data_IF_887389835632
#
_entry.id   IF_887389835632
#
_cell.length_a   1.000
_cell.length_b   1.000
_cell.length_c   1.000
_cell.angle_alpha   90.00
_cell.angle_beta   90.00
_cell.angle_gamma   90.00
#
_symmetry.space_group_name_H-M   'P 1'
#
loop_
_entity.id
_entity.type
_entity.pdbx_description
1 polymer ?
#
# COMPACT_ATOMS: atom_id res chain seq x y z
N UNK A 1 10.35 -31.46 -7.69
CA UNK A 1 8.94 -30.43 -8.01
C UNK A 1 8.43 -30.01 -6.53
N UNK A 2 8.63 -29.03 -6.19
CA UNK A 2 8.15 -28.75 -4.83
C UNK A 2 6.16 -28.16 -5.21
N UNK A 3 5.63 -28.97 -4.44
CA UNK A 3 4.54 -28.71 -4.20
C UNK A 3 3.99 -26.55 -4.33
N UNK A 4 3.84 -26.08 -4.91
CA UNK A 4 3.69 -24.74 -4.73
C UNK A 4 2.07 -24.86 -4.05
N UNK A 5 2.50 -25.22 -2.40
CA UNK A 5 1.36 -24.39 -1.55
C UNK A 5 0.96 -23.22 -1.19
N UNK A 6 0.22 -22.46 -2.16
CA UNK A 6 -0.82 -21.52 -2.24
C UNK A 6 -0.51 -21.19 -0.65
N UNK A 7 0.36 -20.86 0.18
CA UNK A 7 0.48 -20.23 1.04
C UNK A 7 -1.15 -19.82 2.11
N UNK A 8 -2.27 -20.13 1.38
CA UNK A 8 -3.19 -19.72 2.27
C UNK A 8 -3.71 -19.69 3.68
N UNK A 9 -2.96 -20.54 3.98
CA UNK A 9 -2.87 -21.65 4.72
C UNK A 9 -2.15 -20.73 6.32
N UNK A 10 -1.34 -20.26 5.31
CA UNK A 10 -0.40 -19.10 6.20
C UNK A 10 -1.01 -18.30 7.91
N UNK A 11 -0.51 -18.50 8.88
CA UNK A 11 -1.40 -17.16 9.70
C UNK A 11 -0.98 -16.16 9.38
N UNK A 12 -0.15 -15.52 8.59
CA UNK A 12 0.51 -14.12 7.84
C UNK A 12 -1.08 -14.07 7.26
N UNK A 13 -1.56 -14.86 6.69
CA UNK A 13 -2.80 -14.06 6.18
C UNK A 13 -3.62 -14.20 6.81
N UNK A 14 -3.96 -14.44 8.37
CA UNK A 14 -5.31 -14.47 9.26
C UNK A 14 -4.40 -12.83 9.97
N UNK A 15 -3.64 -12.40 10.22
CA UNK A 15 -3.07 -11.21 10.31
C UNK A 15 -2.92 -9.98 9.88
N UNK A 16 -2.83 -10.57 8.58
CA UNK A 16 -2.97 -9.23 7.55
C UNK A 16 -4.75 -9.23 7.18
N UNK A 17 -5.84 -9.87 7.65
CA UNK A 17 -6.77 -10.08 7.25
C UNK A 17 -7.43 -9.19 9.07
N UNK A 18 -6.92 -9.36 9.40
CA UNK A 18 -7.24 -9.11 10.78
C UNK A 18 -6.84 -7.39 10.55
N UNK A 19 -5.93 -6.81 10.26
CA UNK A 19 -5.25 -5.59 10.27
C UNK A 19 -6.18 -5.05 9.84
N UNK A 20 -6.11 -5.37 8.19
CA UNK A 20 -7.24 -4.99 7.88
C UNK A 20 -8.56 -4.25 7.67
N UNK A 21 -9.22 -5.51 8.67
CA UNK A 21 -10.54 -5.42 8.95
C UNK A 21 -10.24 -4.36 10.21
N UNK A 22 -9.45 -4.12 10.98
CA UNK A 22 -9.56 -2.90 12.13
C UNK A 22 -9.31 -2.12 11.49
N UNK A 23 -8.20 -1.97 11.08
CA UNK A 23 -8.00 -0.23 10.04
C UNK A 23 -9.57 0.00 9.39
N UNK A 24 -9.89 -1.12 8.56
CA UNK A 24 -11.13 -0.78 7.68
C UNK A 24 -12.50 0.34 8.70
N UNK A 25 -12.57 -0.38 9.60
CA UNK A 25 -13.67 0.12 10.88
C UNK A 25 -13.05 1.18 11.27
N UNK A 26 -11.86 1.80 12.08
CA UNK A 26 -11.23 2.89 12.23
C UNK A 26 -11.61 3.87 11.15
N UNK A 27 -10.89 3.55 9.78
CA UNK A 27 -11.17 4.55 9.19
C UNK A 27 -12.54 4.70 8.29
N UNK A 28 -13.61 4.10 8.38
CA UNK A 28 -14.66 4.40 8.08
C UNK A 28 -15.74 5.63 9.29
N UNK A 29 -15.22 5.06 10.59
CA UNK A 29 -15.38 6.64 11.02
C UNK A 29 -15.39 7.14 11.02
N UNK A 30 -13.94 7.09 10.96
CA UNK A 30 -13.08 8.65 10.62
C UNK A 30 -12.23 9.74 9.66
N UNK A 31 -13.23 8.82 8.24
CA UNK A 31 -12.92 9.37 6.91
C UNK A 31 -13.75 10.72 6.15
N UNK A 32 -14.21 10.58 7.25
CA UNK A 32 -15.50 11.68 6.73
C UNK A 32 -14.98 13.14 7.08
N UNK A 33 -13.36 12.96 7.77
CA UNK A 33 -12.47 14.30 7.80
C UNK A 33 -11.15 14.87 7.06
N UNK A 34 -11.46 15.79 6.68
CA UNK A 34 -10.67 15.93 5.13
C UNK A 34 -9.00 15.88 5.70
N UNK A 35 -8.39 16.18 6.93
CA UNK A 35 -7.24 16.22 7.43
C UNK A 35 -6.79 14.50 7.48
N UNK A 36 -7.70 13.75 7.60
CA UNK A 36 -8.06 11.88 8.10
C UNK A 36 -7.11 11.70 6.79
N UNK A 37 -8.24 12.11 5.40
CA UNK A 37 -7.57 11.22 4.12
C UNK A 37 -6.43 11.99 3.68
N UNK A 38 -6.31 13.25 3.89
CA UNK A 38 -5.42 13.92 3.26
C UNK A 38 -3.45 13.11 4.27
N UNK A 39 -3.86 12.89 5.21
CA UNK A 39 -2.30 12.19 6.16
C UNK A 39 -2.90 11.00 5.57
N UNK A 40 -3.51 10.36 5.48
CA UNK A 40 -3.75 8.72 5.04
C UNK A 40 -3.10 8.59 3.52
N UNK A 41 -3.67 9.52 3.04
CA UNK A 41 -3.37 9.44 1.57
C UNK A 41 -1.74 9.59 1.39
N UNK A 42 -1.22 10.61 1.83
CA UNK A 42 0.47 10.84 2.50
C UNK A 42 1.05 9.57 2.79
N UNK A 43 0.58 8.91 3.91
CA UNK A 43 1.19 8.04 4.29
C UNK A 43 1.45 6.57 3.35
N UNK A 44 -0.15 6.27 2.76
CA UNK A 44 0.23 5.43 1.89
C UNK A 44 0.99 5.44 0.55
N UNK A 45 0.96 6.80 0.52
CA UNK A 45 1.75 7.15 -1.00
C UNK A 45 3.76 6.93 -0.32
N UNK A 46 3.93 7.18 0.37
CA UNK A 46 5.10 7.55 1.03
C UNK A 46 5.41 5.91 1.78
N UNK A 47 4.92 4.87 1.90
CA UNK A 47 4.69 3.29 2.59
C UNK A 47 4.97 2.51 1.08
N UNK A 48 4.19 2.91 0.19
CA UNK A 48 4.05 1.97 -0.97
C UNK A 48 5.73 2.90 -1.75
N UNK A 49 6.07 3.82 -1.56
CA UNK A 49 7.60 3.92 -2.32
C UNK A 49 8.92 3.54 -1.44
N UNK A 50 8.45 3.25 0.06
CA UNK A 50 9.85 2.91 0.76
C UNK A 50 9.69 1.58 0.67
N UNK A 51 8.30 0.73 0.00
CA UNK A 51 7.92 -0.55 -0.59
C UNK A 51 9.06 -1.23 -1.72
N UNK A 52 9.12 -0.23 -2.81
CA UNK A 52 9.52 0.10 -3.82
C UNK A 52 11.14 -0.20 -3.36
N UNK A 53 11.46 0.58 -3.23
CA UNK A 53 13.24 0.46 -2.13
C UNK A 53 13.14 -0.61 -1.67
N UNK A 54 12.18 -1.22 -1.01
CA UNK A 54 12.70 -2.38 -0.37
C UNK A 54 12.86 -3.68 -1.19
N UNK A 55 11.91 -3.76 -2.43
CA UNK A 55 12.02 -4.71 -2.95
C UNK A 55 13.24 -4.52 -4.05
N UNK A 56 13.79 -3.45 -4.61
CA UNK A 56 14.70 -3.55 -5.25
C UNK A 56 15.85 -4.10 -4.64
N UNK A 57 16.59 -3.57 -3.19
CA UNK A 57 16.85 -3.96 -2.37
C UNK A 57 17.24 -5.41 -2.05
N UNK A 58 15.44 -6.07 -1.75
CA UNK A 58 15.76 -8.12 -1.82
C UNK A 58 16.64 -7.81 -2.95
N UNK A 59 15.70 -7.62 -4.64
CA UNK A 59 16.29 -8.09 -5.46
C UNK A 59 17.30 -8.25 -5.42
N UNK A 60 18.32 -6.83 -5.20
CA UNK A 60 20.06 -6.76 -6.03
C UNK A 60 20.55 -7.73 -4.81
N UNK A 61 20.35 -8.60 -3.61
CA UNK A 61 20.30 -9.12 -2.20
C UNK A 61 20.45 -10.61 -3.04
N UNK A 62 19.41 -10.55 -4.02
CA UNK A 62 19.16 -12.48 -4.94
C UNK A 62 18.31 -12.61 -3.62
N UNK A 63 17.22 -12.20 -2.97
CA UNK A 63 16.16 -13.18 -2.09
C UNK A 63 14.94 -13.01 -2.83
N UNK A 64 14.93 -12.07 -3.99
CA UNK A 64 13.35 -11.19 -4.96
C UNK A 64 14.05 -11.44 -5.79
N UNK A 65 13.39 -12.59 -7.26
CA UNK A 65 13.76 -12.40 -8.82
C UNK A 65 13.52 -11.39 -9.25
N UNK A 66 14.14 -10.45 -10.79
CA UNK A 66 13.99 -9.09 -10.89
C UNK A 66 12.71 -9.07 -11.25
N UNK A 67 12.36 -10.08 -12.14
CA UNK A 67 10.64 -10.32 -12.62
C UNK A 67 9.50 -9.90 -11.22
N UNK A 68 9.46 -10.20 -10.31
CA UNK A 68 8.92 -10.06 -9.01
C UNK A 68 9.10 -8.31 -8.66
N UNK A 69 10.31 -8.36 -8.27
CA UNK A 69 10.57 -7.00 -7.74
C UNK A 69 10.21 -6.40 -8.53
N UNK A 70 10.35 -6.38 -9.79
CA UNK A 70 9.48 -5.49 -11.10
C UNK A 70 7.74 -5.49 -10.61
N UNK A 71 7.28 -6.42 -10.62
CA UNK A 71 5.82 -6.33 -10.46
C UNK A 71 5.56 -5.53 -9.26
N UNK A 72 5.98 -6.06 -8.27
CA UNK A 72 5.60 -5.34 -6.55
C UNK A 72 6.07 -3.85 -6.80
N UNK A 73 7.49 -3.76 -7.21
CA UNK A 73 7.63 -2.42 -7.62
C UNK A 73 6.66 -1.26 -8.44
N UNK A 74 6.03 -1.86 -9.59
CA UNK A 74 5.59 -1.43 -10.08
C UNK A 74 4.09 -0.89 -9.78
N UNK A 75 3.20 -2.07 -9.09
CA UNK A 75 2.36 -1.95 -8.26
C UNK A 75 2.31 -0.83 -7.04
N UNK A 76 3.30 -1.02 -6.55
CA UNK A 76 3.22 -0.22 -5.47
C UNK A 76 3.38 1.53 -5.93
N UNK A 77 4.29 1.49 -7.17
CA UNK A 77 4.08 3.03 -7.56
C UNK A 77 3.11 3.54 -7.77
N UNK A 78 2.63 2.58 -8.79
CA UNK A 78 1.00 2.97 -9.23
C UNK A 78 0.02 3.21 -8.34
N UNK A 79 0.15 2.73 -6.99
CA UNK A 79 -0.70 3.51 -5.62
C UNK A 79 -0.24 4.62 -5.66
N UNK A 80 0.92 4.45 -5.14
CA UNK A 80 1.53 5.80 -4.55
C UNK A 80 1.30 7.11 -5.22
N UNK A 81 1.43 6.62 -7.17
CA UNK A 81 0.99 7.82 -7.78
C UNK A 81 -0.97 8.34 -8.08
N UNK A 82 -1.30 7.07 -7.43
CA UNK A 82 -2.84 7.31 -7.49
C UNK A 82 -3.47 8.09 -6.03
N UNK A 83 -2.74 7.70 -5.04
CA UNK A 83 -2.73 8.62 -4.07
C UNK A 83 -2.25 9.86 -3.77
N UNK A 84 -0.92 10.19 -4.43
CA UNK A 84 -1.13 11.78 -4.60
C UNK A 84 -1.73 12.20 -5.75
N UNK A 85 -2.37 11.77 -6.30
CA UNK A 85 -3.24 12.66 -7.41
C UNK A 85 -4.69 12.70 -6.68
N UNK A 86 -5.10 11.54 -5.90
CA UNK A 86 -6.26 11.96 -5.07
C UNK A 86 -6.16 12.98 -4.09
N UNK A 87 -4.96 13.48 -3.30
CA UNK A 87 -4.82 13.76 -2.22
C UNK A 87 -4.56 15.72 -2.97
N UNK A 88 -4.17 15.63 -4.21
CA UNK A 88 -4.17 16.88 -4.87
C UNK A 88 -5.72 17.47 -5.30
N UNK A 89 -6.24 16.25 -5.65
CA UNK A 89 -7.61 16.59 -5.95
C UNK A 89 -8.17 17.31 -4.89
N UNK A 90 -8.03 16.17 -3.77
CA UNK A 90 -8.91 16.86 -2.75
C UNK A 90 -8.59 18.45 -2.17
N UNK A 91 -7.60 18.64 -2.01
CA UNK A 91 -6.78 19.70 -1.54
C UNK A 91 -7.67 21.01 -2.90
N UNK A 92 -7.66 20.47 -3.99
CA UNK A 92 -8.59 21.51 -5.04
C UNK A 92 -9.62 21.66 -4.73
N UNK A 93 -10.19 20.55 -3.97
CA UNK A 93 -11.84 20.64 -4.47
C UNK A 93 -12.23 21.43 -2.90
N UNK A 94 -11.02 21.12 -1.76
CA UNK A 94 -11.61 22.07 -0.65
C UNK A 94 -10.89 23.44 -0.59
N UNK A 95 -9.93 24.33 -1.57
CA UNK A 95 -9.66 25.52 -1.39
C UNK A 95 -10.56 25.91 -2.45
N UNK A 96 -11.66 25.55 -3.10
CA UNK A 96 -12.29 25.95 -4.02
C UNK A 96 -14.02 25.95 -3.26
N UNK A 97 -14.31 25.66 -2.03
CA UNK A 97 -15.10 26.01 -1.10
C UNK A 97 -15.16 27.12 -0.72
#
# INVERSE_FOLDING_TARGET
>A
MKMVMLGLSDIQYLYEFLFWFVTFFILKKIWHKPDVRLIYGYCVALFNLIAVFFFSLSSIKGKLSGLDAFAFGFLHTMVAVVMITLVHMSKKIENKS
#
